data_IF_292903917017
#
_entry.id   IF_292903917017
#
_cell.length_a   1.000
_cell.length_b   1.000
_cell.length_c   1.000
_cell.angle_alpha   90.00
_cell.angle_beta   90.00
_cell.angle_gamma   90.00
#
_symmetry.space_group_name_H-M   'P 1'
#
loop_
_entity.id
_entity.type
_entity.pdbx_description
1 polymer ?
#
# COMPACT_ATOMS: atom_id res chain seq x y z
N UNK A 1 -3.67 -5.33 -13.54
CA UNK A 1 -4.46 -4.41 -12.33
C UNK A 1 -5.76 -4.88 -12.13
N UNK A 2 -5.97 -4.82 -10.64
CA UNK A 2 -6.94 -5.54 -9.43
C UNK A 2 -8.04 -3.59 -9.51
N UNK A 3 -9.30 -3.81 -9.00
CA UNK A 3 -9.93 -2.68 -8.89
C UNK A 3 -10.97 -3.29 -7.51
N UNK A 4 -10.43 -4.16 -7.13
CA UNK A 4 -11.04 -4.52 -5.95
C UNK A 4 -10.70 -3.43 -4.69
N UNK A 5 -11.52 -3.38 -3.55
CA UNK A 5 -11.46 -2.58 -2.15
C UNK A 5 -11.12 -3.31 -1.38
N UNK A 6 -10.06 -2.86 -0.86
CA UNK A 6 -9.39 -3.34 0.83
C UNK A 6 -10.69 -3.43 1.65
N UNK A 7 -11.53 -3.82 2.08
CA UNK A 7 -12.42 -3.64 3.40
C UNK A 7 -11.43 -3.29 4.80
N UNK A 8 -10.75 -3.52 4.70
CA UNK A 8 -9.71 -3.33 6.18
C UNK A 8 -9.40 -1.45 5.53
N UNK A 9 -8.90 -0.94 4.41
CA UNK A 9 -8.61 0.44 4.20
C UNK A 9 -9.94 1.25 3.95
N UNK A 10 -11.23 0.36 3.20
CA UNK A 10 -12.50 1.33 2.84
C UNK A 10 -13.27 1.52 4.56
N UNK A 11 -13.19 1.28 5.44
CA UNK A 11 -13.13 1.12 6.77
C UNK A 11 -12.71 2.80 7.52
N UNK A 12 -11.12 2.94 7.19
CA UNK A 12 -11.00 3.80 8.12
C UNK A 12 -11.06 5.04 7.11
N UNK A 13 -10.85 6.22 8.31
CA UNK A 13 -10.98 7.50 8.58
C UNK A 13 -9.96 8.53 8.25
N UNK A 14 -10.16 9.89 7.67
CA UNK A 14 -9.36 10.73 7.67
C UNK A 14 -9.19 11.53 9.01
N UNK A 15 -7.91 10.95 9.63
CA UNK A 15 -7.30 11.76 10.67
C UNK A 15 -7.09 10.50 11.74
N UNK A 16 -7.79 9.28 11.14
CA UNK A 16 -7.36 8.47 12.35
C UNK A 16 -5.54 7.79 12.15
N UNK A 17 -5.13 7.56 13.33
CA UNK A 17 -3.86 7.05 13.18
C UNK A 17 -3.57 5.70 12.77
N UNK A 18 -2.65 6.03 11.76
CA UNK A 18 -2.08 4.36 11.28
C UNK A 18 -0.54 4.34 11.22
N UNK A 19 -0.47 2.96 11.74
CA UNK A 19 1.04 2.13 11.76
C UNK A 19 1.10 1.73 10.48
N UNK A 20 2.49 1.98 9.73
CA UNK A 20 2.58 1.52 8.39
C UNK A 20 4.39 0.84 8.65
N UNK A 21 4.24 0.01 7.66
CA UNK A 21 5.68 -0.76 7.81
C UNK A 21 6.12 -1.14 6.10
N UNK A 22 6.85 -1.00 5.29
CA UNK A 22 7.53 -1.15 4.27
C UNK A 22 8.14 -2.79 4.39
N UNK A 23 7.26 -3.56 3.59
CA UNK A 23 7.61 -5.08 3.44
C UNK A 23 8.14 -5.92 2.65
N UNK A 24 8.06 -4.86 1.20
CA UNK A 24 8.84 -5.33 -0.18
C UNK A 24 8.98 -3.92 -0.59
N UNK A 25 10.43 -4.14 -1.32
CA UNK A 25 10.64 -3.01 -2.09
C UNK A 25 11.13 -4.14 -3.52
N UNK A 26 10.28 -3.75 -4.88
CA UNK A 26 10.74 -3.96 -6.03
C UNK A 26 12.27 -4.32 -6.70
N UNK A 27 12.25 -4.93 -7.53
CA UNK A 27 13.70 -5.30 -8.19
C UNK A 27 13.62 -5.11 -9.23
N UNK A 28 15.12 -5.14 -9.58
CA UNK A 28 14.94 -4.80 -11.35
C UNK A 28 14.13 -3.32 -12.21
N UNK A 29 13.99 -2.56 -11.12
CA UNK A 29 12.99 -1.05 -11.50
C UNK A 29 14.22 -0.01 -12.06
N UNK A 30 13.38 0.13 -13.09
CA UNK A 30 14.01 1.77 -13.62
C UNK A 30 14.61 2.85 -12.74
N UNK A 31 15.99 2.88 -13.14
CA UNK A 31 16.23 4.02 -12.29
C UNK A 31 15.63 5.19 -11.97
N UNK A 32 15.27 5.49 -10.62
CA UNK A 32 14.60 6.37 -9.64
C UNK A 32 12.93 5.91 -9.73
N UNK A 33 12.46 5.09 -10.26
CA UNK A 33 11.49 4.64 -10.37
C UNK A 33 10.81 3.96 -8.97
N UNK A 34 10.29 4.28 -8.00
CA UNK A 34 9.99 3.40 -7.03
C UNK A 34 9.01 2.74 -6.26
N UNK A 35 7.73 3.03 -7.86
CA UNK A 35 7.03 2.26 -7.67
C UNK A 35 6.22 0.84 -7.29
N UNK A 36 5.31 0.64 -6.42
CA UNK A 36 4.66 -0.92 -6.28
C UNK A 36 6.05 -1.01 -4.60
N UNK A 37 6.04 -0.21 -3.84
CA UNK A 37 6.73 -0.69 -2.57
C UNK A 37 5.27 -0.84 -1.70
N UNK A 38 5.20 -2.35 -1.24
CA UNK A 38 4.39 -2.69 -0.82
C UNK A 38 4.74 -2.23 0.75
N UNK A 39 3.56 -1.79 1.73
CA UNK A 39 3.11 -1.60 2.74
C UNK A 39 2.20 -2.68 3.67
N UNK A 40 2.44 -3.12 4.72
CA UNK A 40 1.35 -3.46 5.96
C UNK A 40 1.25 -2.34 6.63
N UNK A 41 -0.26 -2.03 6.98
CA UNK A 41 -0.85 -1.03 7.10
C UNK A 41 -1.66 -1.75 8.04
N UNK A 42 -1.75 -0.75 9.62
CA UNK A 42 -2.49 -0.90 10.49
C UNK A 42 -3.27 0.27 11.02
N UNK A 43 -4.36 0.46 10.83
CA UNK A 43 -5.59 1.57 11.49
C UNK A 43 -5.56 1.26 13.28
N UNK A 44 -5.30 2.44 13.96
CA UNK A 44 -5.12 1.95 14.97
C UNK A 44 -6.65 2.06 15.78
N UNK A 45 -7.45 2.75 15.39
CA UNK A 45 -8.89 3.43 15.05
C UNK A 45 -9.86 2.37 15.01
N UNK A 46 -9.40 1.98 13.45
CA UNK A 46 -10.61 1.10 13.28
C UNK A 46 -10.30 -0.49 13.34
N UNK A 47 -9.39 -1.18 13.67
CA UNK A 47 -8.37 -2.04 13.49
C UNK A 47 -8.89 -2.62 12.71
N UNK A 48 -8.70 -2.01 11.70
CA UNK A 48 -8.32 -2.75 10.08
C UNK A 48 -6.83 -2.71 9.74
N UNK A 49 -6.75 -3.85 9.13
CA UNK A 49 -5.42 -3.76 8.46
C UNK A 49 -5.65 -4.73 6.63
N UNK A 50 -4.52 -3.68 6.01
CA UNK A 50 -4.29 -4.33 4.52
C UNK A 50 -2.29 -4.29 4.38
N UNK A 51 -2.35 -4.88 3.19
CA UNK A 51 -0.96 -4.90 2.35
C UNK A 51 -1.39 -4.65 1.36
N UNK A 52 -0.85 -3.41 0.89
CA UNK A 52 -1.19 -2.81 -0.75
C UNK A 52 -0.08 -2.07 -1.24
N UNK A 53 0.60 -2.12 -2.38
CA UNK A 53 1.70 -0.76 -3.04
C UNK A 53 1.10 0.10 -2.53
N UNK A 54 2.07 1.41 -2.76
CA UNK A 54 1.94 2.47 -3.08
C UNK A 54 1.74 2.99 -4.83
N UNK A 55 1.54 2.12 -5.22
CA UNK A 55 0.90 2.24 -7.14
C UNK A 55 0.28 1.34 -7.78
N UNK A 56 -0.56 1.57 -8.01
CA UNK A 56 -1.58 0.73 -8.76
C UNK A 56 -0.60 -0.47 -9.63
N UNK A 57 0.52 0.51 -10.35
CA UNK A 57 1.61 -0.22 -10.85
C UNK A 57 2.52 -0.43 -10.55
N UNK A 58 3.17 -1.52 -10.99
CA UNK A 58 4.79 -2.34 -10.88
C UNK A 58 5.85 -0.77 -11.46
N UNK A 59 6.99 -0.70 -10.97
CA UNK A 59 8.30 0.15 -11.26
C UNK A 59 8.40 -1.00 -12.82
N UNK A 60 8.88 0.06 -13.61
CA UNK A 60 9.15 -0.68 -15.06
C UNK A 60 7.98 -0.78 -15.96
N UNK A 61 6.79 -0.03 -15.63
CA UNK A 61 5.45 0.01 -16.29
C UNK A 61 4.11 -0.32 -15.93
N UNK A 62 3.27 0.41 -17.09
CA UNK A 62 1.44 -0.19 -16.46
C UNK A 62 0.95 -1.25 -17.40
#
# INVERSE_FOLDING_TARGET
VSYDREPGLASSKVGDPVVMCLIAIPRDCPKDDLRGRVYYAVDLAAKGAWALPDSQHLCGGA
#
